data_IF_798866594867
#
_entry.id   IF_798866594867
#
_cell.length_a   1.000
_cell.length_b   1.000
_cell.length_c   1.000
_cell.angle_alpha   90.00
_cell.angle_beta   90.00
_cell.angle_gamma   90.00
#
_symmetry.space_group_name_H-M   'P 1'
#
loop_
_entity.id
_entity.type
_entity.pdbx_description
1 polymer ?
#
# COMPACT_ATOMS: atom_id res chain seq x y z
N UNK A 1 -9.65 15.22 -30.17
CA UNK A 1 -8.45 13.81 -29.46
C UNK A 1 -8.33 13.89 -28.24
N UNK A 2 -9.02 15.01 -27.46
CA UNK A 2 -9.72 15.08 -25.53
C UNK A 2 -10.66 13.90 -24.84
N UNK A 3 -11.18 13.01 -25.95
CA UNK A 3 -11.22 12.13 -25.57
C UNK A 3 -10.39 11.08 -24.97
N UNK A 4 -9.62 10.68 -25.81
CA UNK A 4 -8.49 9.95 -25.35
C UNK A 4 -7.39 10.02 -24.42
N UNK A 5 -7.63 11.01 -24.11
CA UNK A 5 -6.41 11.66 -22.58
C UNK A 5 -7.52 10.90 -21.52
N UNK A 6 -8.93 11.66 -21.71
CA UNK A 6 -9.82 11.30 -20.34
C UNK A 6 -9.75 10.04 -20.29
N UNK A 7 -10.40 8.95 -21.63
CA UNK A 7 -10.00 7.61 -21.00
C UNK A 7 -9.33 7.22 -20.70
N UNK A 8 -7.86 7.37 -21.05
CA UNK A 8 -6.79 6.52 -20.45
C UNK A 8 -6.57 7.37 -18.78
N UNK A 9 -6.90 8.57 -18.76
CA UNK A 9 -6.23 8.61 -16.94
C UNK A 9 -7.10 7.99 -16.15
N UNK A 10 -8.30 7.74 -16.37
CA UNK A 10 -8.74 6.67 -15.40
C UNK A 10 -8.61 4.77 -15.92
N UNK A 11 -8.04 4.72 -17.08
CA UNK A 11 -7.96 3.17 -17.01
C UNK A 11 -6.09 3.21 -16.61
N UNK A 12 -5.36 4.08 -16.37
CA UNK A 12 -4.25 4.74 -15.41
C UNK A 12 -4.13 4.94 -14.25
N UNK A 13 -5.64 5.43 -13.69
CA UNK A 13 -5.85 5.30 -12.45
C UNK A 13 -5.99 3.58 -11.48
N UNK A 14 -7.07 3.06 -12.26
CA UNK A 14 -7.16 2.25 -12.38
C UNK A 14 -6.72 0.53 -12.02
N UNK A 15 -5.18 0.99 -13.17
CA UNK A 15 -3.89 0.36 -13.27
C UNK A 15 -3.42 -0.09 -11.81
N UNK A 16 -2.57 1.53 -11.62
CA UNK A 16 -2.13 2.38 -10.42
C UNK A 16 -2.67 1.52 -9.21
N UNK A 17 -4.20 1.60 -8.38
CA UNK A 17 -4.46 1.31 -7.42
C UNK A 17 -4.56 -0.37 -7.37
N UNK A 18 -4.59 -1.44 -8.60
CA UNK A 18 -4.15 -2.42 -8.54
C UNK A 18 -2.82 -2.93 -8.43
N UNK A 19 -2.34 -2.38 -8.93
CA UNK A 19 -0.57 -2.57 -8.92
C UNK A 19 -0.71 -2.22 -7.36
N UNK A 20 -0.95 -1.02 -6.94
CA UNK A 20 -0.25 -0.90 -5.20
C UNK A 20 -1.34 -2.04 -4.28
N UNK A 21 -2.29 -2.71 -4.76
CA UNK A 21 -2.77 -3.68 -3.91
C UNK A 21 -2.38 -5.21 -4.12
N UNK A 22 -1.77 -4.62 -5.53
CA UNK A 22 -0.72 -6.37 -5.30
C UNK A 22 0.59 -6.24 -4.54
N UNK A 23 1.13 -4.79 -4.80
CA UNK A 23 2.22 -4.85 -3.83
C UNK A 23 1.66 -4.94 -2.42
N UNK A 24 0.99 -4.43 -1.45
CA UNK A 24 0.45 -5.10 -0.24
C UNK A 24 0.30 -6.90 -0.39
N UNK A 25 -0.62 -6.93 -0.95
CA UNK A 25 -1.20 -8.73 -1.17
C UNK A 25 0.07 -9.54 -1.12
N UNK A 26 1.09 -9.18 -2.44
CA UNK A 26 2.03 -10.03 -2.76
C UNK A 26 2.94 -10.07 -1.43
N UNK A 27 3.62 -8.61 -1.00
CA UNK A 27 4.51 -8.41 0.09
C UNK A 27 3.76 -9.02 1.30
N UNK A 28 2.29 -9.22 1.90
CA UNK A 28 2.28 -10.03 2.63
C UNK A 28 2.27 -11.59 2.62
N UNK A 29 1.97 -12.09 1.41
CA UNK A 29 2.08 -12.98 1.22
C UNK A 29 3.73 -13.33 1.12
N UNK A 30 4.30 -13.31 0.62
CA UNK A 30 6.02 -13.44 0.68
C UNK A 30 6.34 -13.85 2.16
N UNK A 31 6.02 -12.70 2.78
CA UNK A 31 6.48 -13.01 4.38
C UNK A 31 5.82 -13.65 4.97
N UNK A 32 4.38 -14.19 4.72
CA UNK A 32 3.99 -14.88 5.09
C UNK A 32 4.44 -16.54 4.67
N UNK A 33 4.74 -17.06 3.43
CA UNK A 33 5.40 -18.27 2.86
C UNK A 33 6.74 -18.27 3.42
N UNK A 34 7.55 -17.04 3.51
CA UNK A 34 8.24 -17.30 4.72
C UNK A 34 8.61 -17.53 6.16
N UNK A 35 7.17 -17.41 6.74
CA UNK A 35 7.62 -17.89 8.07
C UNK A 35 7.45 -17.00 8.89
N UNK A 36 7.29 -15.78 8.57
CA UNK A 36 7.74 -14.80 9.61
C UNK A 36 6.58 -13.93 10.54
N UNK A 37 6.61 -13.46 11.39
CA UNK A 37 5.72 -12.90 12.52
C UNK A 37 4.94 -12.06 11.74
N UNK A 38 3.74 -11.67 12.37
CA UNK A 38 2.33 -10.93 11.96
C UNK A 38 3.46 -9.27 12.09
N UNK A 39 4.16 -8.84 12.74
CA UNK A 39 4.77 -7.45 12.61
C UNK A 39 5.53 -7.40 11.70
N UNK A 40 6.05 -8.62 11.69
CA UNK A 40 6.90 -8.35 9.76
C UNK A 40 6.45 -8.65 8.80
N UNK A 41 5.31 -9.14 8.61
CA UNK A 41 4.79 -9.40 7.47
C UNK A 41 3.54 -8.29 7.03
N UNK A 42 3.39 -7.45 8.01
CA UNK A 42 2.78 -6.40 7.86
C UNK A 42 3.78 -5.25 7.31
N UNK A 43 5.14 -5.31 8.02
CA UNK A 43 6.12 -4.08 7.58
C UNK A 43 6.23 -4.50 6.03
N UNK A 44 6.67 -5.76 5.99
CA UNK A 44 6.88 -5.73 4.00
C UNK A 44 6.21 -5.70 3.23
N UNK A 45 4.64 -5.91 3.56
CA UNK A 45 3.09 -5.68 3.22
C UNK A 45 3.33 -3.92 2.50
N UNK A 46 3.39 -3.09 3.79
CA UNK A 46 3.45 -1.54 3.64
C UNK A 46 4.85 -1.60 2.63
N UNK A 47 5.71 -1.95 3.44
CA UNK A 47 7.63 -1.42 2.36
C UNK A 47 7.50 -2.29 0.70
N UNK A 48 6.70 -3.17 0.24
CA UNK A 48 6.59 -3.46 -0.66
C UNK A 48 5.38 -2.57 -1.81
N UNK A 49 4.45 -2.20 -1.16
CA UNK A 49 3.29 -1.29 -1.50
C UNK A 49 3.70 0.02 -2.23
N UNK A 50 3.93 0.68 -0.71
CA UNK A 50 4.59 1.93 -0.59
C UNK A 50 6.39 2.46 -1.37
N UNK A 51 5.90 2.73 -2.79
CA UNK A 51 6.71 2.79 -3.77
C UNK A 51 7.46 4.26 -3.12
N UNK A 52 8.96 4.39 -3.74
CA UNK A 52 9.24 5.57 -3.67
C UNK A 52 9.21 6.29 -5.27
N UNK A 53 7.43 7.18 -5.19
CA UNK A 53 7.41 7.80 -6.25
C UNK A 53 7.85 9.01 -6.87
N UNK A 54 8.46 9.74 -6.05
CA UNK A 54 9.38 10.62 -6.52
C UNK A 54 10.71 10.87 -7.66
N UNK A 55 11.45 9.47 -7.46
CA UNK A 55 12.28 8.97 -7.96
C UNK A 55 11.37 8.20 -9.07
N UNK A 56 10.10 7.37 -9.82
CA UNK A 56 9.47 7.14 -10.30
C UNK A 56 9.48 8.45 -11.29
N UNK A 57 8.71 9.95 -11.08
CA UNK A 57 8.50 10.67 -11.67
C UNK A 57 10.02 11.10 -11.95
N UNK A 58 10.71 11.55 -11.28
CA UNK A 58 12.19 11.77 -12.15
C UNK A 58 12.69 11.12 -13.22
N UNK A 59 12.44 9.15 -12.98
CA UNK A 59 13.33 9.04 -13.99
C UNK A 59 12.11 9.15 -15.55
N UNK A 60 11.00 8.94 -15.32
CA UNK A 60 9.81 8.88 -16.27
C UNK A 60 10.13 10.56 -17.12
N UNK A 61 10.23 11.65 -16.24
CA UNK A 61 10.85 13.16 -16.58
C UNK A 61 11.87 13.31 -17.79
N UNK A 62 12.84 12.33 -16.79
CA UNK A 62 14.02 12.26 -17.56
C UNK A 62 14.46 11.70 -19.13
N UNK A 63 13.67 10.81 -18.85
CA UNK A 63 13.96 9.46 -20.01
C UNK A 63 12.69 9.20 -20.89
N UNK A 64 11.50 9.76 -20.59
CA UNK A 64 10.34 8.98 -21.36
C UNK A 64 9.37 9.95 -21.87
N UNK A 65 9.79 11.03 -21.13
CA UNK A 65 8.86 12.48 -21.60
C UNK A 65 7.71 12.29 -20.35
N UNK A 66 7.31 13.94 -20.24
CA UNK A 66 6.26 13.97 -19.31
C UNK A 66 5.05 13.37 -19.16
N UNK A 67 4.74 12.74 -19.58
CA UNK A 67 3.14 11.77 -19.55
C UNK A 67 3.59 10.50 -19.11
N UNK A 68 5.02 9.77 -19.43
CA UNK A 68 5.30 8.65 -18.48
C UNK A 68 5.48 9.17 -16.86
N UNK A 69 5.11 10.41 -16.59
CA UNK A 69 5.28 10.22 -14.86
C UNK A 69 3.87 10.27 -14.46
N UNK A 70 2.75 10.38 -15.14
CA UNK A 70 1.44 10.45 -14.86
C UNK A 70 0.79 9.12 -13.56
N UNK A 71 1.62 7.70 -13.90
CA UNK A 71 1.70 6.41 -13.29
C UNK A 71 2.20 6.80 -11.61
N UNK A 72 3.25 7.75 -11.72
CA UNK A 72 3.94 7.88 -10.42
C UNK A 72 3.55 9.02 -9.62
N UNK A 73 2.90 9.43 -10.37
CA UNK A 73 2.42 10.97 -9.67
C UNK A 73 0.96 10.55 -8.93
N UNK A 74 -0.04 10.15 -9.86
CA UNK A 74 -1.07 8.96 -9.14
C UNK A 74 -0.98 7.91 -8.15
N UNK A 75 -0.08 6.88 -8.05
CA UNK A 75 0.69 6.22 -7.32
C UNK A 75 1.01 6.90 -6.06
N UNK A 76 1.58 8.11 -6.00
CA UNK A 76 2.40 8.67 -4.76
C UNK A 76 1.06 9.49 -3.96
N UNK A 77 -0.08 9.82 -4.84
CA UNK A 77 -1.26 10.14 -4.05
C UNK A 77 -2.24 9.11 -3.70
N UNK A 78 -2.44 7.88 -4.45
CA UNK A 78 -3.00 6.53 -4.09
C UNK A 78 -2.77 5.95 -2.94
N UNK A 79 -1.28 5.37 -2.83
CA UNK A 79 -0.92 4.59 -1.73
C UNK A 79 -0.33 5.55 -0.69
N UNK A 80 -0.29 6.88 -0.35
CA UNK A 80 -0.30 7.57 0.55
C UNK A 80 -1.54 7.56 1.41
N UNK A 81 -2.91 7.17 0.79
CA UNK A 81 -4.28 7.23 1.75
C UNK A 81 -4.02 5.87 1.92
N UNK A 82 -4.08 4.60 0.65
CA UNK A 82 -4.58 2.96 1.01
C UNK A 82 -3.50 2.50 2.22
N UNK A 83 -1.75 3.02 2.18
CA UNK A 83 -1.24 2.78 3.22
C UNK A 83 -1.36 2.99 4.81
N UNK A 84 -2.08 4.11 4.76
CA UNK A 84 -2.48 4.88 6.50
C UNK A 84 -3.90 3.98 6.84
N UNK A 85 -4.64 3.72 5.89
CA UNK A 85 -6.12 2.88 6.04
C UNK A 85 -5.68 1.72 6.21
N UNK A 86 -4.76 0.77 5.66
CA UNK A 86 -4.45 -0.69 5.54
C UNK A 86 -3.88 -1.02 7.13
N UNK A 87 -2.77 0.01 7.60
CA UNK A 87 -1.77 0.46 8.95
C UNK A 87 -3.03 0.19 9.91
N UNK A 88 -4.19 1.63 9.53
CA UNK A 88 -4.94 1.73 10.81
C UNK A 88 -6.07 0.46 10.99
N UNK A 89 -6.24 0.05 9.86
CA UNK A 89 -7.01 -1.77 10.14
C UNK A 89 -6.69 -2.61 10.63
N UNK A 90 -5.47 -2.55 10.76
CA UNK A 90 -4.10 -3.87 11.58
C UNK A 90 -4.05 -3.51 12.86
N UNK A 91 -4.22 -2.20 13.36
CA UNK A 91 -3.88 -1.35 14.57
C UNK A 91 -5.09 -1.71 15.36
N UNK A 92 -6.33 -1.38 14.70
CA UNK A 92 -7.90 -2.05 15.16
C UNK A 92 -7.65 -3.28 15.85
N UNK A 93 -7.27 -4.27 15.11
CA UNK A 93 -6.90 -5.81 14.93
C UNK A 93 -6.14 -6.00 16.55
N UNK A 94 -5.60 -5.23 16.89
CA UNK A 94 -4.07 -5.30 17.98
C UNK A 94 -4.63 -5.43 18.89
N UNK A 95 -5.55 -3.76 19.22
CA UNK A 95 -6.37 -3.94 20.25
C UNK A 95 -7.04 -4.48 21.21
N UNK A 96 -7.57 -5.13 20.26
CA UNK A 96 -8.63 -6.10 20.62
C UNK A 96 -7.81 -7.27 21.63
N UNK A 97 -6.75 -7.43 20.93
CA UNK A 97 -6.03 -8.54 21.78
C UNK A 97 -5.35 -8.09 23.68
N UNK A 98 -4.95 -6.79 23.03
CA UNK A 98 -4.45 -6.19 24.86
C UNK A 98 -5.64 -6.48 25.62
N UNK A 99 -6.73 -5.85 25.07
CA UNK A 99 -7.80 -5.29 26.01
C UNK A 99 -8.30 -6.79 26.82
N UNK A 100 -8.84 -8.12 25.77
CA UNK A 100 -8.75 -9.23 26.24
C UNK A 100 -8.01 -9.74 27.44
N UNK A 101 -6.86 -9.84 26.99
CA UNK A 101 -5.70 -9.99 28.15
C UNK A 101 -5.55 -9.61 28.99
N UNK A 102 -5.83 -8.03 29.54
CA UNK A 102 -5.96 -7.50 30.63
C UNK A 102 -7.55 -7.64 31.22
N UNK A 103 -8.14 -7.82 30.69
CA UNK A 103 -9.47 -8.53 31.25
C UNK A 103 -9.49 -10.10 31.74
N UNK A 104 -8.90 -10.91 31.00
CA UNK A 104 -8.42 -11.78 31.62
C UNK A 104 -7.67 -11.86 33.13
N UNK A 105 -6.71 -11.15 33.00
CA UNK A 105 -5.92 -11.69 34.03
C UNK A 105 -6.87 -10.82 35.13
N UNK A 106 -7.54 -9.21 35.35
CA UNK A 106 -7.82 -9.14 36.35
C UNK A 106 -9.63 -9.54 37.02
N UNK A 107 -10.08 -10.86 36.22
CA UNK A 107 -11.05 -11.63 36.79
C UNK A 107 -10.40 -12.89 37.56
N UNK A 108 -9.44 -13.74 36.97
CA UNK A 108 -8.66 -14.36 37.84
C UNK A 108 -7.73 -14.11 39.20
N UNK A 109 -7.61 -13.09 39.55
CA UNK A 109 -7.17 -12.38 40.51
C UNK A 109 -8.43 -11.77 41.88
#
# INVERSE_FOLDING_TARGET
NVSSITSSGLLIFIAVMFHNAFGFLLGYITAFVLGLDEGTRKAISIEVGMQNSGLGVALATAHFGPAAALPSVLAAVWHNIAGPILATIWSKNAKNTFSDENVSVNIEK
#
